data_IF_247569276991
#
_entry.id   IF_247569276991
#
_cell.length_a   1.000
_cell.length_b   1.000
_cell.length_c   1.000
_cell.angle_alpha   90.00
_cell.angle_beta   90.00
_cell.angle_gamma   90.00
#
_symmetry.space_group_name_H-M   'P 1'
#
loop_
_entity.id
_entity.type
_entity.pdbx_description
1 polymer ?
#
# COMPACT_ATOMS: atom_id res chain seq x y z
N UNK A 1 -24.10 -22.26 32.81
CA UNK A 1 -23.70 -22.38 31.73
C UNK A 1 -23.50 -21.16 30.85
N UNK A 2 -22.33 -20.08 31.21
CA UNK A 2 -22.31 -18.90 30.81
C UNK A 2 -21.87 -18.47 29.24
N UNK A 3 -22.64 -18.79 27.90
CA UNK A 3 -22.55 -18.68 27.20
C UNK A 3 -21.90 -17.18 26.31
N UNK A 4 -20.48 -17.53 26.24
CA UNK A 4 -19.59 -15.94 25.68
C UNK A 4 -20.50 -15.82 24.30
N UNK A 5 -20.30 -14.33 24.54
CA UNK A 5 -21.20 -13.64 23.44
C UNK A 5 -20.06 -13.72 22.52
N UNK A 6 -20.39 -14.71 21.11
CA UNK A 6 -19.41 -14.42 20.18
C UNK A 6 -19.06 -13.31 19.58
N UNK A 7 -17.79 -12.78 19.85
CA UNK A 7 -17.11 -11.76 18.66
C UNK A 7 -17.73 -11.89 17.64
N UNK A 8 -18.64 -10.48 17.05
CA UNK A 8 -18.83 -10.47 15.54
C UNK A 8 -17.84 -11.21 14.77
N UNK A 9 -17.62 -11.45 13.63
CA UNK A 9 -17.42 -12.04 12.63
C UNK A 9 -16.88 -10.71 11.81
N UNK A 10 -15.52 -10.66 11.63
CA UNK A 10 -15.03 -9.49 10.53
C UNK A 10 -14.97 -9.75 9.37
N UNK A 11 -15.29 -9.67 8.24
CA UNK A 11 -14.68 -10.13 6.60
C UNK A 11 -13.69 -9.35 7.09
N UNK A 12 -12.16 -10.60 6.87
CA UNK A 12 -10.90 -9.44 6.06
C UNK A 12 -11.20 -8.37 5.03
N UNK A 13 -10.11 -7.33 4.96
CA UNK A 13 -10.53 -6.77 4.21
C UNK A 13 -9.83 -7.03 2.60
N UNK A 14 -10.78 -6.96 1.76
CA UNK A 14 -10.38 -6.91 0.88
C UNK A 14 -8.66 -6.56 0.31
N UNK A 15 -7.78 -7.24 -0.39
CA UNK A 15 -6.81 -7.29 -0.24
C UNK A 15 -6.91 -6.53 -2.46
N UNK A 16 -6.53 -4.85 -1.85
CA UNK A 16 -6.63 -3.92 -2.95
C UNK A 16 -5.49 -4.48 -3.87
N UNK A 17 -5.64 -4.43 -5.61
CA UNK A 17 -4.95 -4.47 -6.41
C UNK A 17 -3.80 -3.67 -6.52
N UNK A 18 -3.28 -3.19 -6.33
CA UNK A 18 -2.08 -1.62 -6.10
C UNK A 18 -2.24 -1.22 -5.03
N UNK A 19 -0.92 -1.03 -4.63
CA UNK A 19 -0.65 -0.42 -3.41
C UNK A 19 0.88 0.14 -3.64
N UNK A 20 0.73 2.17 -3.26
CA UNK A 20 1.38 2.89 -3.00
C UNK A 20 2.70 2.68 -1.91
N UNK A 21 3.54 2.22 -1.82
CA UNK A 21 4.87 2.06 -0.50
C UNK A 21 5.91 2.98 -0.66
N UNK A 22 5.82 3.89 0.39
CA UNK A 22 6.89 4.78 0.68
C UNK A 22 8.12 3.97 1.18
N UNK A 23 9.52 3.81 0.37
CA UNK A 23 10.10 3.26 1.11
C UNK A 23 11.35 3.59 1.73
N UNK A 24 10.87 4.77 2.37
CA UNK A 24 12.03 6.10 3.14
C UNK A 24 12.89 6.64 2.29
N UNK A 25 13.75 7.71 2.49
CA UNK A 25 14.84 7.68 1.88
C UNK A 25 16.07 6.87 2.04
N UNK A 26 17.14 6.41 0.86
CA UNK A 26 18.42 5.28 1.02
C UNK A 26 19.08 5.86 2.11
N UNK A 27 19.37 6.70 2.88
CA UNK A 27 20.06 6.93 4.28
C UNK A 27 18.77 6.76 5.39
N UNK A 28 17.56 6.37 5.30
CA UNK A 28 16.67 6.25 6.49
C UNK A 28 16.54 5.00 6.91
N UNK A 29 16.92 4.60 8.10
CA UNK A 29 16.14 3.32 9.12
C UNK A 29 14.79 2.82 9.05
N UNK A 30 13.94 3.93 8.18
CA UNK A 30 12.62 3.97 8.31
C UNK A 30 11.49 2.46 7.51
N UNK A 31 10.86 2.03 8.16
CA UNK A 31 10.36 0.94 7.52
C UNK A 31 9.54 1.28 6.33
N UNK A 32 9.40 0.43 5.55
CA UNK A 32 8.34 0.68 4.18
C UNK A 32 6.72 1.11 4.92
N UNK A 33 6.23 2.39 4.11
CA UNK A 33 4.99 2.72 4.62
C UNK A 33 3.96 2.27 3.83
N UNK A 34 2.69 1.66 3.11
CA UNK A 34 1.55 2.02 2.49
C UNK A 34 0.89 3.24 2.63
N UNK A 35 1.18 4.16 1.68
CA UNK A 35 0.31 4.84 1.83
C UNK A 35 -0.97 5.47 0.90
N UNK A 36 -0.87 4.37 -0.10
CA UNK A 36 -2.41 4.49 -0.37
C UNK A 36 -2.56 3.04 -0.89
N UNK A 37 -3.91 2.73 -1.33
CA UNK A 37 -4.10 1.27 -1.83
C UNK A 37 -5.27 1.71 -2.47
N UNK A 38 -5.69 1.05 -3.44
CA UNK A 38 -6.36 1.45 -4.82
C UNK A 38 -6.42 -0.26 -5.68
N UNK A 39 -7.63 0.04 -6.45
CA UNK A 39 -8.06 -0.85 -7.51
C UNK A 39 -8.05 -0.86 -9.09
N UNK A 40 -7.83 0.69 -8.99
CA UNK A 40 -7.09 1.16 -10.24
C UNK A 40 -5.91 1.68 -10.21
N UNK A 41 -5.19 1.08 -11.37
CA UNK A 41 -3.99 1.13 -11.95
C UNK A 41 -3.57 3.29 -11.95
N UNK A 42 -4.28 3.16 -13.15
CA UNK A 42 -3.78 4.91 -13.61
C UNK A 42 -4.39 5.64 -12.71
N UNK A 43 -4.79 5.48 -11.60
CA UNK A 43 -5.62 6.14 -10.44
C UNK A 43 -4.34 5.91 -9.58
N UNK A 44 -3.29 4.85 -9.10
CA UNK A 44 -2.24 4.51 -8.57
C UNK A 44 -0.93 5.57 -9.03
N UNK A 45 -0.95 5.26 -10.27
CA UNK A 45 -0.23 5.68 -11.35
C UNK A 45 0.54 7.57 -11.13
N UNK A 46 -1.17 8.02 -11.37
CA UNK A 46 -1.00 9.55 -11.42
C UNK A 46 -1.05 9.64 -9.43
N UNK A 47 -1.34 9.24 -8.93
CA UNK A 47 -1.14 9.53 -7.06
C UNK A 47 0.66 9.67 -7.16
N UNK A 48 1.13 8.39 -7.73
CA UNK A 48 2.67 8.33 -7.55
C UNK A 48 3.62 9.26 -8.44
N UNK A 49 2.81 9.77 -9.83
CA UNK A 49 3.65 10.83 -10.27
C UNK A 49 3.49 12.08 -9.75
N UNK A 50 2.59 12.47 -9.15
CA UNK A 50 2.31 13.95 -8.73
C UNK A 50 2.88 13.88 -7.19
N UNK A 51 3.80 12.88 -6.87
CA UNK A 51 4.64 12.74 -5.96
C UNK A 51 5.67 13.95 -5.59
N UNK A 52 6.12 15.11 -4.67
CA UNK A 52 7.13 16.09 -4.62
C UNK A 52 8.44 15.01 -4.13
N UNK A 53 8.19 14.11 -3.74
CA UNK A 53 10.29 13.85 -3.58
C UNK A 53 10.23 12.24 -3.74
N UNK A 54 10.99 11.50 -4.23
CA UNK A 54 11.59 10.37 -4.68
C UNK A 54 10.91 9.20 -3.34
N UNK A 55 11.47 8.12 -3.92
CA UNK A 55 11.05 6.79 -2.69
C UNK A 55 9.70 6.11 -2.71
N UNK A 56 9.13 6.45 -3.38
CA UNK A 56 7.76 5.64 -3.61
C UNK A 56 7.95 4.75 -5.12
N UNK A 57 7.48 3.82 -4.32
CA UNK A 57 6.98 1.82 -5.24
C UNK A 57 5.25 1.84 -5.04
N UNK A 58 5.40 1.68 -6.83
CA UNK A 58 4.01 1.39 -6.96
C UNK A 58 4.21 -0.10 -7.20
N UNK A 59 3.09 -0.83 -5.86
CA UNK A 59 3.42 -2.51 -6.18
C UNK A 59 2.00 -2.93 -6.62
N UNK A 60 1.73 -4.45 -7.04
CA UNK A 60 0.83 -4.88 -7.02
C UNK A 60 0.38 -5.72 -6.05
N UNK A 61 -0.83 -6.96 -6.54
CA UNK A 61 -1.43 -7.37 -5.67
C UNK A 61 -0.15 -8.67 -5.04
N UNK A 62 0.23 -9.21 -5.48
CA UNK A 62 1.67 -10.35 -5.21
C UNK A 62 2.66 -9.41 -4.53
N UNK A 63 3.01 -8.25 -4.84
CA UNK A 63 4.18 -7.35 -4.06
C UNK A 63 5.30 -6.99 -5.26
N UNK A 64 4.66 -7.28 -6.44
CA UNK A 64 5.60 -7.14 -7.69
C UNK A 64 6.05 -5.84 -7.48
N UNK A 65 7.25 -5.02 -7.85
CA UNK A 65 7.60 -3.69 -8.21
C UNK A 65 7.18 -3.02 -9.48
N UNK A 66 5.78 -2.49 -9.90
CA UNK A 66 5.13 -2.09 -11.21
C UNK A 66 5.78 -1.24 -11.65
N UNK A 67 5.91 0.11 -11.26
CA UNK A 67 6.49 1.75 -10.82
C UNK A 67 7.32 2.07 -9.93
N UNK A 68 8.16 3.09 -10.25
CA UNK A 68 9.05 3.76 -9.14
C UNK A 68 8.97 5.10 -9.58
N UNK A 69 8.81 5.94 -8.54
CA UNK A 69 9.13 8.05 -9.02
C UNK A 69 10.85 7.90 -8.73
N UNK A 70 11.36 7.35 -8.51
CA UNK A 70 13.10 7.72 -8.24
C UNK A 70 13.75 8.31 -9.41
N UNK A 71 13.93 9.58 -8.80
CA UNK A 71 14.84 10.28 -10.07
C UNK A 71 15.83 9.86 -10.79
#
# INVERSE_FOLDING_TARGET
>A
MKEEAGVPWTPPSATRAYRVVWTGDVASTTQPEVMRETDDLLDALRWLADRPRPGFELRGMDGELLATNAA
#
